data_IF_098049680746
#
_entry.id   IF_098049680746
#
_cell.length_a   1.000
_cell.length_b   1.000
_cell.length_c   1.000
_cell.angle_alpha   90.00
_cell.angle_beta   90.00
_cell.angle_gamma   90.00
#
_symmetry.space_group_name_H-M   'P 1'
#
loop_
_entity.id
_entity.type
_entity.pdbx_description
1 polymer ?
#
# COMPACT_ATOMS: atom_id res chain seq x y z
N UNK A 1 9.12 -46.54 32.95
CA UNK A 1 8.47 -46.68 31.64
C UNK A 1 9.06 -45.28 30.45
N UNK A 2 10.80 -45.28 30.28
CA UNK A 2 11.30 -45.50 29.40
C UNK A 2 11.37 -44.58 28.22
N UNK A 3 12.42 -43.82 28.26
CA UNK A 3 13.25 -42.78 27.22
C UNK A 3 14.10 -43.52 26.55
N UNK A 4 14.42 -43.96 25.07
CA UNK A 4 15.27 -44.32 24.82
C UNK A 4 16.74 -43.38 24.57
N UNK A 5 18.05 -44.26 24.74
CA UNK A 5 18.96 -43.63 24.99
C UNK A 5 19.81 -43.70 23.58
N UNK A 6 20.24 -42.58 22.61
CA UNK A 6 20.95 -43.15 21.46
C UNK A 6 22.82 -43.51 22.10
N UNK A 7 23.11 -43.97 21.04
CA UNK A 7 24.47 -44.75 21.76
C UNK A 7 25.34 -44.22 20.65
N UNK A 8 26.38 -43.38 20.62
CA UNK A 8 27.90 -43.24 19.65
C UNK A 8 28.43 -44.05 19.30
N UNK A 9 28.92 -45.52 18.04
CA UNK A 9 30.08 -45.47 18.12
C UNK A 9 31.46 -44.92 18.00
N UNK A 10 32.61 -45.23 18.49
CA UNK A 10 33.58 -44.51 18.48
C UNK A 10 34.50 -44.69 17.80
N UNK A 11 35.68 -44.13 17.93
CA UNK A 11 37.41 -43.42 17.46
C UNK A 11 37.87 -45.33 16.89
N UNK A 12 38.12 -45.21 15.55
CA UNK A 12 39.63 -45.51 15.45
C UNK A 12 40.66 -45.08 15.12
N UNK A 13 41.98 -45.11 15.93
CA UNK A 13 43.38 -44.51 15.55
C UNK A 13 44.18 -44.49 14.08
N UNK A 14 44.89 -44.10 13.82
CA UNK A 14 45.51 -44.40 12.87
C UNK A 14 46.87 -43.23 12.97
N UNK A 15 48.32 -44.00 12.82
CA UNK A 15 49.24 -43.78 13.43
C UNK A 15 50.37 -43.53 12.57
N UNK A 16 51.07 -42.29 12.59
CA UNK A 16 52.95 -41.67 12.59
C UNK A 16 53.21 -41.22 11.24
N UNK A 17 53.69 -40.39 10.89
CA UNK A 17 54.54 -39.38 9.83
C UNK A 17 55.47 -37.79 10.22
N UNK A 18 56.81 -38.46 11.03
CA UNK A 18 57.48 -37.26 11.41
C UNK A 18 57.89 -36.22 10.20
N UNK A 19 58.39 -35.01 9.82
CA UNK A 19 59.14 -34.76 8.66
C UNK A 19 59.58 -33.28 9.47
N UNK A 20 60.72 -33.01 9.29
CA UNK A 20 61.88 -31.73 9.79
C UNK A 20 61.60 -30.80 9.03
N UNK A 21 61.62 -29.51 9.93
CA UNK A 21 62.43 -28.06 9.03
C UNK A 21 63.24 -28.04 8.55
N UNK A 22 64.15 -27.31 7.85
CA UNK A 22 64.33 -25.90 8.22
C UNK A 22 64.32 -24.57 8.76
N UNK A 23 65.06 -23.99 9.21
CA UNK A 23 64.98 -22.26 9.65
C UNK A 23 66.05 -21.89 8.26
N UNK A 24 65.54 -20.29 7.48
CA UNK A 24 66.25 -19.27 7.71
C UNK A 24 65.72 -18.47 7.74
N UNK A 25 65.40 -17.10 8.11
CA UNK A 25 66.80 -16.62 8.80
C UNK A 25 67.28 -15.52 8.01
N UNK A 26 67.29 -14.56 7.59
CA UNK A 26 67.70 -13.01 7.32
C UNK A 26 67.41 -11.92 7.82
N UNK A 27 68.33 -11.09 8.77
CA UNK A 27 68.26 -10.04 9.21
C UNK A 27 69.04 -9.05 8.37
N UNK A 28 68.46 -7.51 8.49
CA UNK A 28 69.27 -6.42 8.42
C UNK A 28 68.46 -5.60 7.31
N UNK A 29 67.93 -4.05 7.62
CA UNK A 29 67.38 -3.11 6.30
C UNK A 29 67.08 -2.03 6.92
N UNK A 30 68.03 -0.97 8.33
CA UNK A 30 67.38 0.22 8.60
C UNK A 30 68.16 1.01 7.83
N UNK A 31 67.17 1.88 7.12
CA UNK A 31 67.30 3.50 6.50
C UNK A 31 66.54 4.00 7.27
N UNK A 32 66.44 4.75 7.82
CA UNK A 32 65.74 6.23 8.41
C UNK A 32 65.82 7.14 7.34
N UNK A 33 64.17 7.26 7.02
CA UNK A 33 63.89 8.83 6.89
C UNK A 33 63.34 9.91 7.45
N UNK A 34 63.80 10.80 8.22
CA UNK A 34 64.04 11.85 8.44
C UNK A 34 63.65 13.08 7.73
N UNK A 35 62.80 13.97 8.04
CA UNK A 35 62.03 14.98 7.44
C UNK A 35 60.30 14.51 6.22
N UNK A 36 59.08 15.55 6.61
CA UNK A 36 59.08 16.73 7.35
C UNK A 36 57.58 17.01 7.44
N UNK A 37 57.30 17.28 9.12
CA UNK A 37 56.77 17.82 10.22
C UNK A 37 56.00 18.88 9.58
N UNK A 38 55.10 19.12 8.51
CA UNK A 38 54.40 20.26 8.23
C UNK A 38 53.50 21.10 9.11
N UNK A 39 54.00 21.97 10.04
CA UNK A 39 53.96 22.29 10.81
C UNK A 39 52.18 23.89 10.33
N UNK A 40 51.36 23.60 10.68
CA UNK A 40 50.34 24.14 9.79
C UNK A 40 50.51 25.35 11.31
N UNK A 41 50.90 26.28 10.95
CA UNK A 41 50.92 27.91 11.64
C UNK A 41 49.46 28.42 12.14
N UNK A 42 48.57 27.77 13.17
CA UNK A 42 47.36 28.30 13.19
C UNK A 42 47.53 29.93 13.93
N UNK A 43 47.03 30.40 12.92
CA UNK A 43 46.69 32.10 13.83
C UNK A 43 46.05 32.32 15.34
N UNK A 44 46.43 33.08 15.60
CA UNK A 44 45.74 33.19 16.91
C UNK A 44 44.42 34.71 16.89
N UNK A 45 43.33 34.29 16.30
CA UNK A 45 42.07 35.31 16.21
C UNK A 45 41.96 35.92 17.60
N UNK A 46 42.44 37.67 17.77
CA UNK A 46 42.45 37.95 18.66
C UNK A 46 41.07 38.51 19.20
N UNK A 47 40.58 38.42 20.49
CA UNK A 47 39.40 38.57 21.26
C UNK A 47 39.36 40.26 21.02
N UNK A 48 38.16 41.01 20.69
CA UNK A 48 37.90 41.82 20.55
C UNK A 48 36.50 42.10 21.59
N UNK A 49 36.36 42.45 22.64
CA UNK A 49 35.39 42.19 23.48
C UNK A 49 35.00 43.86 23.28
N UNK A 50 33.80 44.23 23.28
CA UNK A 50 32.64 45.51 23.36
C UNK A 50 31.64 44.96 23.48
N UNK A 51 30.85 45.91 24.35
CA UNK A 51 29.16 45.60 23.77
C UNK A 51 27.85 45.22 25.00
N UNK A 52 27.55 45.53 25.96
CA UNK A 52 25.90 45.37 26.32
C UNK A 52 25.62 44.30 27.14
N UNK A 53 25.47 44.67 28.59
CA UNK A 53 25.12 43.95 29.81
C UNK A 53 24.09 44.96 30.12
N UNK A 54 22.51 44.93 29.70
CA UNK A 54 21.57 44.97 30.51
C UNK A 54 20.54 44.16 31.13
N UNK A 55 19.48 44.39 31.93
CA UNK A 55 19.50 43.16 32.72
C UNK A 55 17.41 42.54 32.86
N UNK A 56 17.35 41.05 32.81
CA UNK A 56 16.04 40.36 32.86
C UNK A 56 15.12 41.48 33.72
N UNK A 57 13.99 41.53 33.73
CA UNK A 57 13.17 41.81 34.44
C UNK A 57 12.43 40.66 35.02
N UNK A 58 12.35 40.56 36.36
CA UNK A 58 11.70 39.67 37.05
C UNK A 58 9.96 40.52 37.20
N UNK A 59 8.66 39.70 36.67
CA UNK A 59 7.65 39.90 37.32
C UNK A 59 7.18 39.05 38.16
N UNK A 60 7.21 38.65 39.10
CA UNK A 60 6.54 37.98 40.09
C UNK A 60 4.86 38.40 40.37
N UNK A 61 3.81 37.83 40.11
CA UNK A 61 2.41 38.17 40.75
C UNK A 61 1.26 36.28 40.27
N UNK A 62 1.58 36.11 42.13
CA UNK A 62 0.13 35.68 42.50
C UNK A 62 -0.87 35.13 41.76
N UNK A 63 -1.57 33.94 42.34
CA UNK A 63 -2.61 33.65 42.15
C UNK A 63 -3.79 34.37 42.67
N UNK A 64 -5.18 34.35 41.80
CA UNK A 64 -6.50 34.44 41.92
C UNK A 64 -7.39 33.79 41.23
N UNK A 65 -8.08 32.46 42.05
CA UNK A 65 -9.42 32.16 41.60
C UNK A 65 -10.29 33.35 40.82
N UNK A 66 -11.46 32.91 40.11
CA UNK A 66 -12.36 33.26 39.44
C UNK A 66 -13.43 32.57 38.22
N UNK A 67 -14.09 31.77 38.55
CA UNK A 67 -15.08 31.95 37.37
C UNK A 67 -16.18 32.70 37.47
N UNK A 68 -17.06 33.45 37.04
CA UNK A 68 -18.44 32.92 35.82
C UNK A 68 -18.53 33.64 34.76
N UNK A 69 -19.71 32.82 34.12
CA UNK A 69 -20.36 33.81 33.28
C UNK A 69 -20.84 33.32 31.33
N UNK A 70 -21.57 32.44 31.15
CA UNK A 70 -21.82 32.23 30.29
C UNK A 70 -22.52 33.95 29.73
N UNK A 71 -22.28 33.39 28.17
CA UNK A 71 -22.46 34.52 27.14
C UNK A 71 -22.59 34.37 25.85
N UNK A 72 -23.46 34.23 24.93
CA UNK A 72 -23.84 34.39 23.67
C UNK A 72 -22.97 35.11 22.79
N UNK A 73 -22.16 34.75 21.74
CA UNK A 73 -21.56 35.10 20.52
C UNK A 73 -22.12 35.10 19.49
N UNK A 74 -22.64 36.67 19.21
CA UNK A 74 -23.72 36.73 17.78
C UNK A 74 -22.74 36.11 16.36
N UNK A 75 -23.06 35.52 15.23
CA UNK A 75 -22.78 35.73 14.80
C UNK A 75 -22.45 36.80 13.97
N UNK A 76 -21.96 37.02 13.43
CA UNK A 76 -21.34 38.24 12.43
C UNK A 76 -21.43 37.87 11.00
N UNK A 77 -22.83 38.36 10.24
CA UNK A 77 -22.32 38.37 8.91
C UNK A 77 -21.36 38.63 7.63
N UNK A 78 -20.51 37.85 7.12
CA UNK A 78 -19.74 38.46 6.27
C UNK A 78 -20.26 38.45 4.91
N UNK A 79 -20.09 40.14 3.96
CA UNK A 79 -20.59 40.30 3.30
C UNK A 79 -19.61 39.41 2.20
N UNK A 80 -20.10 38.84 0.78
CA UNK A 80 -19.91 37.95 -0.15
C UNK A 80 -19.31 39.18 -1.12
N UNK A 81 -18.43 38.42 -1.48
CA UNK A 81 -17.33 39.19 -2.22
C UNK A 81 -17.59 38.78 -4.03
N UNK A 82 -17.64 39.62 -4.63
CA UNK A 82 -18.52 39.10 -5.85
C UNK A 82 -17.16 38.44 -7.14
N UNK A 83 -18.26 37.64 -7.60
CA UNK A 83 -17.60 36.78 -8.55
C UNK A 83 -18.02 37.41 -10.29
N UNK A 84 -16.69 37.61 -10.60
CA UNK A 84 -16.97 38.35 -12.33
C UNK A 84 -17.96 37.19 -13.20
N UNK A 85 -18.65 37.62 -13.85
CA UNK A 85 -19.51 36.41 -15.04
C UNK A 85 -18.77 36.30 -15.86
N UNK A 86 -18.54 35.09 -16.55
CA UNK A 86 -18.10 35.12 -18.09
C UNK A 86 -18.75 35.31 -19.11
N UNK A 87 -18.85 35.79 -19.98
CA UNK A 87 -19.84 36.22 -21.22
C UNK A 87 -20.08 34.82 -21.90
N UNK A 88 -21.21 34.26 -22.32
CA UNK A 88 -21.43 33.20 -23.37
C UNK A 88 -22.22 33.76 -24.16
N UNK A 89 -21.19 33.66 -25.35
CA UNK A 89 -21.43 34.18 -26.94
C UNK A 89 -20.96 33.10 -27.91
N UNK A 90 -21.47 31.91 -28.03
CA UNK A 90 -21.97 31.54 -29.57
C UNK A 90 -23.42 30.88 -30.36
N UNK A 91 -23.94 31.39 -30.51
CA UNK A 91 -24.69 30.77 -31.98
C UNK A 91 -24.73 30.31 -32.38
N UNK A 92 -25.50 29.23 -32.83
CA UNK A 92 -25.18 28.45 -34.25
C UNK A 92 -26.77 28.32 -34.52
N UNK A 93 -26.79 29.47 -35.89
CA UNK A 93 -27.93 29.34 -36.46
C UNK A 93 -27.86 28.09 -37.60
N UNK A 94 -28.48 27.47 -38.00
CA UNK A 94 -29.32 26.61 -39.01
C UNK A 94 -30.80 25.92 -38.84
N UNK A 95 -31.88 26.47 -39.73
CA UNK A 95 -32.63 25.58 -40.24
C UNK A 95 -32.88 24.80 -41.21
N UNK A 96 -33.64 24.92 -42.39
CA UNK A 96 -35.04 24.15 -42.22
C UNK A 96 -35.43 22.52 -42.85
N UNK A 97 -35.82 21.98 -42.62
CA UNK A 97 -36.69 21.28 -43.08
C UNK A 97 -36.46 20.05 -44.35
N UNK A 98 -36.46 18.67 -44.37
CA UNK A 98 -38.24 18.03 -44.98
C UNK A 98 -38.19 16.89 -44.75
N UNK A 99 -39.43 16.30 -44.51
CA UNK A 99 -40.23 14.80 -45.02
C UNK A 99 -40.61 14.42 -46.13
N UNK A 100 -39.68 13.25 -46.09
CA UNK A 100 -40.37 11.97 -47.35
C UNK A 100 -40.05 10.76 -46.94
N UNK A 101 -40.92 9.90 -46.53
CA UNK A 101 -41.55 8.91 -47.09
C UNK A 101 -40.70 7.70 -47.96
N UNK A 102 -41.13 6.72 -47.21
CA UNK A 102 -41.27 5.52 -48.26
C UNK A 102 -40.32 4.90 -49.24
N UNK A 103 -39.83 3.84 -49.06
CA UNK A 103 -39.70 3.16 -50.23
C UNK A 103 -38.78 1.72 -50.28
N UNK A 104 -39.84 0.55 -49.95
CA UNK A 104 -39.71 -0.80 -49.82
C UNK A 104 -38.32 -1.45 -50.96
N UNK A 105 -37.71 -2.14 -50.63
CA UNK A 105 -36.97 -2.99 -51.68
C UNK A 105 -36.21 -3.79 -50.62
N UNK A 106 -36.40 -5.33 -50.76
CA UNK A 106 -35.69 -6.31 -50.58
C UNK A 106 -36.89 -7.37 -51.61
N UNK A 107 -35.54 -8.26 -52.48
CA UNK A 107 -35.48 -8.88 -53.69
C UNK A 107 -35.37 -10.78 -53.26
N UNK A 108 -35.35 -11.23 -54.03
CA UNK A 108 -34.85 -12.63 -54.10
C UNK A 108 -35.54 -13.34 -53.23
N UNK A 109 -35.90 -14.89 -53.75
CA UNK A 109 -35.37 -16.00 -54.91
C UNK A 109 -36.67 -16.67 -55.32
N UNK A 110 -36.97 -17.13 -56.97
CA UNK A 110 -36.45 -18.18 -57.08
C UNK A 110 -37.19 -19.06 -57.72
N UNK A 111 -37.82 -19.78 -58.64
CA UNK A 111 -38.38 -20.49 -60.00
C UNK A 111 -38.34 -22.08 -59.37
N UNK A 112 -39.74 -22.39 -59.38
CA UNK A 112 -39.72 -23.86 -59.78
C UNK A 112 -40.88 -23.83 -60.98
N UNK A 113 -40.41 -25.03 -61.99
CA UNK A 113 -41.32 -25.34 -63.22
C UNK A 113 -42.84 -26.17 -62.95
N UNK A 114 -43.68 -26.25 -63.72
CA UNK A 114 -45.23 -26.93 -63.43
C UNK A 114 -45.33 -28.16 -63.79
N UNK A 115 -45.87 -28.90 -63.06
CA UNK A 115 -45.86 -30.84 -64.10
C UNK A 115 -47.01 -31.60 -62.96
N UNK A 116 -47.68 -32.23 -63.38
CA UNK A 116 -48.56 -33.37 -63.32
C UNK A 116 -49.50 -33.17 -61.68
N UNK A 117 -51.00 -33.17 -61.60
CA UNK A 117 -51.78 -33.96 -61.48
C UNK A 117 -52.41 -34.16 -60.11
N UNK A 118 -52.94 -33.85 -59.79
CA UNK A 118 -54.07 -34.45 -58.66
C UNK A 118 -54.30 -35.65 -57.97
N UNK A 119 -53.94 -36.14 -56.29
CA UNK A 119 -55.13 -36.71 -55.94
C UNK A 119 -55.67 -35.73 -54.73
N UNK A 120 -56.97 -35.70 -54.57
CA UNK A 120 -57.60 -34.68 -53.82
C UNK A 120 -57.45 -35.54 -52.08
N UNK A 121 -57.37 -34.78 -51.27
CA UNK A 121 -58.07 -35.50 -49.44
C UNK A 121 -58.36 -34.14 -49.31
N UNK A 122 -59.96 -33.80 -49.16
CA UNK A 122 -60.57 -32.87 -48.80
C UNK A 122 -60.25 -33.22 -47.22
N UNK A 123 -59.41 -32.85 -46.69
CA UNK A 123 -59.25 -32.53 -45.17
C UNK A 123 -60.31 -31.29 -44.49
N UNK A 124 -61.83 -32.40 -44.10
CA UNK A 124 -62.43 -31.56 -43.83
C UNK A 124 -61.91 -30.92 -42.32
N UNK A 125 -61.75 -29.67 -42.36
CA UNK A 125 -61.60 -28.22 -41.65
C UNK A 125 -62.61 -28.41 -40.66
N UNK A 126 -62.99 -29.30 -39.60
CA UNK A 126 -63.68 -29.18 -38.45
C UNK A 126 -63.70 -27.79 -38.23
N UNK A 127 -64.99 -26.73 -38.75
CA UNK A 127 -65.32 -25.48 -37.81
C UNK A 127 -64.84 -25.60 -35.93
N UNK A 128 -64.38 -25.47 -35.53
CA UNK A 128 -64.38 -25.20 -34.37
C UNK A 128 -64.80 -23.71 -34.09
N UNK A 129 -66.01 -23.47 -33.49
CA UNK A 129 -66.63 -22.59 -33.51
C UNK A 129 -66.02 -21.67 -32.92
N UNK A 130 -65.79 -20.23 -33.67
CA UNK A 130 -65.15 -18.83 -33.11
C UNK A 130 -65.25 -18.55 -31.78
N UNK A 131 -66.35 -18.73 -30.95
CA UNK A 131 -65.75 -18.43 -29.24
C UNK A 131 -65.00 -18.88 -28.19
N UNK A 132 -64.79 -20.35 -28.78
CA UNK A 132 -63.67 -21.24 -28.12
C UNK A 132 -62.38 -20.76 -28.34
N UNK A 133 -61.85 -20.58 -29.70
CA UNK A 133 -60.59 -19.94 -30.25
C UNK A 133 -59.87 -18.58 -29.64
N UNK A 134 -61.70 -17.78 -29.28
CA UNK A 134 -60.58 -16.18 -28.41
C UNK A 134 -60.78 -16.49 -27.06
N UNK A 135 -61.61 -17.42 -26.32
CA UNK A 135 -61.66 -17.87 -24.89
C UNK A 135 -59.87 -18.82 -24.49
N UNK A 136 -59.11 -19.34 -25.48
CA UNK A 136 -58.04 -20.22 -25.08
C UNK A 136 -56.80 -19.05 -25.71
N UNK A 137 -56.94 -17.91 -26.63
CA UNK A 137 -56.25 -16.88 -26.74
C UNK A 137 -56.05 -16.30 -25.62
N UNK A 138 -57.48 -15.43 -25.60
CA UNK A 138 -57.26 -14.91 -23.93
C UNK A 138 -56.54 -15.70 -22.88
N UNK A 139 -56.07 -16.61 -22.39
CA UNK A 139 -56.16 -17.39 -21.25
C UNK A 139 -54.09 -17.43 -21.20
N UNK A 140 -54.17 -17.79 -22.75
CA UNK A 140 -52.77 -17.51 -23.07
C UNK A 140 -51.82 -15.95 -23.02
N UNK A 141 -52.94 -15.04 -23.36
CA UNK A 141 -52.73 -13.87 -22.71
C UNK A 141 -52.26 -13.27 -21.74
N UNK A 142 -53.36 -13.90 -20.44
CA UNK A 142 -53.33 -13.68 -19.21
C UNK A 142 -52.38 -14.11 -18.59
N UNK A 143 -52.06 -15.35 -18.95
CA UNK A 143 -50.74 -16.76 -18.80
C UNK A 143 -49.56 -15.50 -19.06
N UNK A 144 -49.06 -14.89 -20.01
CA UNK A 144 -47.79 -14.59 -20.32
C UNK A 144 -47.77 -13.41 -19.55
N UNK A 145 -48.85 -12.42 -19.02
CA UNK A 145 -49.05 -11.18 -18.33
C UNK A 145 -49.05 -11.42 -16.42
N UNK A 146 -49.21 -13.11 -16.12
CA UNK A 146 -48.77 -13.37 -15.15
C UNK A 146 -47.42 -14.00 -14.40
N UNK A 147 -46.48 -14.13 -15.52
CA UNK A 147 -45.36 -14.07 -15.05
C UNK A 147 -44.22 -13.75 -13.94
N UNK A 148 -44.28 -14.01 -12.82
CA UNK A 148 -43.86 -13.12 -12.16
C UNK A 148 -42.15 -12.91 -12.22
N UNK A 149 -42.03 -11.59 -12.84
CA UNK A 149 -40.55 -11.15 -13.19
C UNK A 149 -39.95 -11.13 -12.08
N UNK A 150 -39.44 -12.28 -11.65
CA UNK A 150 -38.72 -12.77 -11.20
C UNK A 150 -37.23 -11.79 -11.86
N UNK A 151 -36.83 -10.43 -11.41
CA UNK A 151 -35.72 -10.27 -11.36
C UNK A 151 -34.76 -10.41 -9.86
N UNK A 152 -33.92 -11.43 -10.32
CA UNK A 152 -33.13 -11.39 -9.32
C UNK A 152 -32.85 -10.48 -8.87
N UNK A 153 -32.86 -9.55 -7.63
CA UNK A 153 -31.92 -8.63 -7.33
C UNK A 153 -31.03 -7.87 -7.34
N UNK A 154 -30.82 -7.43 -7.95
CA UNK A 154 -29.34 -6.78 -8.46
C UNK A 154 -28.08 -6.81 -7.32
N UNK A 155 -27.43 -8.01 -7.19
CA UNK A 155 -26.99 -7.79 -5.92
C UNK A 155 -26.14 -6.73 -6.05
N UNK A 156 -25.97 -5.94 -4.25
CA UNK A 156 -25.35 -4.87 -4.13
C UNK A 156 -23.98 -5.25 -4.09
N UNK A 157 -23.16 -4.69 -4.91
CA UNK A 157 -21.89 -4.62 -5.29
C UNK A 157 -21.24 -4.14 -3.79
N UNK A 158 -20.11 -4.88 -3.46
CA UNK A 158 -19.35 -4.21 -2.38
C UNK A 158 -18.50 -2.79 -2.66
N UNK A 159 -18.99 -2.27 -1.87
CA UNK A 159 -17.97 -0.95 -1.80
C UNK A 159 -17.15 -0.60 -0.55
N UNK A 160 -15.65 -1.16 -0.85
CA UNK A 160 -15.11 -1.44 0.31
C UNK A 160 -13.69 0.06 -0.13
N UNK A 161 -13.31 0.37 0.91
CA UNK A 161 -11.99 1.71 0.75
C UNK A 161 -10.93 1.32 1.51
N UNK A 162 -9.76 1.14 0.51
CA UNK A 162 -8.44 0.99 1.65
C UNK A 162 -7.81 2.10 1.66
N UNK A 163 -7.55 2.54 3.19
CA UNK A 163 -6.57 3.23 3.05
C UNK A 163 -5.13 3.54 2.35
N UNK A 164 -4.73 2.78 2.97
CA UNK A 164 -2.90 2.59 1.41
C UNK A 164 -2.81 1.93 0.67
N UNK A 165 -2.47 1.71 -0.20
CA UNK A 165 -2.66 1.15 -2.24
C UNK A 165 -2.44 -0.18 -1.55
N UNK A 166 -1.45 -0.43 -0.58
CA UNK A 166 -0.88 -2.19 -0.12
C UNK A 166 -2.35 -2.82 0.09
N UNK A 167 -3.02 -2.38 1.19
CA UNK A 167 -4.39 -2.98 1.74
C UNK A 167 -5.00 -3.23 0.49
N UNK A 168 -5.49 -1.83 -0.53
CA UNK A 168 -6.09 -1.73 -1.75
C UNK A 168 -5.34 -2.85 -2.39
N UNK A 169 -4.09 -3.25 -3.18
CA UNK A 169 -3.86 -4.30 -3.78
C UNK A 169 -4.26 -5.53 -3.49
N UNK A 170 -4.16 -5.69 -1.87
CA UNK A 170 -4.41 -7.17 -1.18
C UNK A 170 -5.80 -7.20 -1.36
N UNK A 171 -6.75 -6.33 -0.74
CA UNK A 171 -8.33 -6.18 -1.31
C UNK A 171 -8.58 -6.41 -1.93
N UNK A 172 -8.60 -5.86 -3.33
CA UNK A 172 -8.97 -6.52 -4.86
C UNK A 172 -8.72 -7.72 -4.96
N UNK A 173 -7.75 -8.11 -4.91
CA UNK A 173 -7.46 -9.41 -5.11
C UNK A 173 -8.45 -10.06 -4.76
N UNK A 174 -9.08 -10.09 -3.44
CA UNK A 174 -10.07 -11.04 -2.59
C UNK A 174 -10.86 -10.75 -2.80
N UNK A 175 -11.70 -9.29 -3.39
CA UNK A 175 -12.75 -9.12 -3.71
C UNK A 175 -13.06 -9.66 -4.83
N UNK A 176 -12.47 -9.53 -6.12
CA UNK A 176 -12.64 -9.25 -7.21
C UNK A 176 -13.57 -8.74 -8.26
N UNK A 177 -14.35 -9.77 -8.65
CA UNK A 177 -15.65 -9.65 -8.90
C UNK A 177 -16.56 -9.16 -8.35
N UNK A 178 -17.14 -9.40 -7.27
CA UNK A 178 -17.77 -9.21 -6.02
C UNK A 178 -17.94 -7.42 -6.00
N UNK A 179 -17.56 -6.90 -5.87
CA UNK A 179 -17.10 -5.70 -5.64
C UNK A 179 -16.30 -4.53 -6.52
N UNK A 180 -16.50 -3.12 -5.77
CA UNK A 180 -15.23 -2.04 -5.56
C UNK A 180 -14.30 -1.82 -4.87
N UNK A 181 -13.01 -1.91 -5.13
CA UNK A 181 -12.21 -1.50 -4.13
C UNK A 181 -11.62 -0.04 -4.60
N UNK A 182 -12.03 1.13 -3.78
CA UNK A 182 -10.95 2.33 -3.67
C UNK A 182 -9.71 2.44 -2.69
N UNK A 183 -9.32 3.35 -2.94
CA UNK A 183 -8.05 3.72 -2.38
C UNK A 183 -8.37 5.03 -1.54
N UNK A 184 -7.67 5.80 -0.58
CA UNK A 184 -8.16 6.60 -0.06
C UNK A 184 -6.78 7.90 -0.40
N UNK A 185 -6.03 6.87 -0.99
CA UNK A 185 -4.23 7.71 -0.71
C UNK A 185 -3.94 7.33 -2.34
N UNK A 186 -3.10 8.31 -2.90
CA UNK A 186 -2.50 7.81 -4.02
C UNK A 186 -1.09 7.05 -4.45
N UNK A 187 -0.83 6.11 -5.08
CA UNK A 187 0.05 5.42 -5.43
C UNK A 187 1.16 6.45 -5.28
N UNK A 188 2.61 5.93 -4.49
CA UNK A 188 3.55 6.65 -4.60
C UNK A 188 3.84 8.32 -3.70
N UNK A 189 2.57 8.39 -2.92
CA UNK A 189 2.61 9.48 -1.90
C UNK A 189 2.74 8.92 -0.63
N UNK A 190 3.32 10.02 0.39
CA UNK A 190 3.91 9.42 1.61
C UNK A 190 2.62 9.70 2.28
N UNK A 191 2.05 8.62 3.17
CA UNK A 191 1.04 8.80 4.35
C UNK A 191 1.44 9.44 5.35
N UNK A 192 2.58 9.77 5.76
CA UNK A 192 3.07 10.21 6.82
C UNK A 192 2.52 11.81 6.61
N UNK A 193 2.67 12.17 5.43
CA UNK A 193 2.59 13.76 5.27
C UNK A 193 1.69 14.11 3.88
N UNK A 194 -0.04 13.35 4.49
CA UNK A 194 -0.86 13.40 3.44
C UNK A 194 -1.63 14.74 3.77
N UNK A 195 -1.33 15.28 3.22
CA UNK A 195 -2.57 16.16 2.21
C UNK A 195 -4.41 15.74 2.10
N UNK A 196 -4.71 16.54 3.44
CA UNK A 196 -6.50 15.36 2.88
C UNK A 196 -7.29 16.48 1.89
N UNK A 197 -8.08 15.71 1.35
CA UNK A 197 -8.61 16.49 -0.16
C UNK A 197 -10.04 15.79 -0.09
N UNK A 198 -10.46 17.06 -0.53
CA UNK A 198 -12.17 16.76 -0.22
C UNK A 198 -12.78 15.52 -1.56
N UNK A 199 -12.10 15.13 -2.09
CA UNK A 199 -12.16 14.14 -2.77
C UNK A 199 -12.60 12.38 -1.87
N UNK A 200 -11.61 12.40 -0.94
CA UNK A 200 -11.56 11.58 -0.13
C UNK A 200 -12.91 11.53 0.83
N UNK A 201 -13.39 12.66 1.79
CA UNK A 201 -14.84 12.99 1.96
C UNK A 201 -15.55 11.78 0.96
N UNK A 202 -15.98 12.02 -0.32
CA UNK A 202 -16.78 11.80 -0.74
C UNK A 202 -16.57 10.22 -1.49
N UNK A 203 -15.13 9.38 -1.26
CA UNK A 203 -14.47 8.21 -0.99
C UNK A 203 -15.83 7.31 0.07
N UNK A 204 -15.01 8.23 1.37
CA UNK A 204 -15.23 7.83 2.96
C UNK A 204 -16.93 7.92 2.82
N UNK A 205 -17.87 8.90 2.25
CA UNK A 205 -19.13 8.92 2.57
C UNK A 205 -19.88 7.61 1.66
N UNK A 206 -19.01 6.98 0.56
CA UNK A 206 -20.10 6.30 0.00
C UNK A 206 -19.68 4.61 -0.04
N UNK A 207 -18.59 4.80 0.87
CA UNK A 207 -17.92 3.10 1.57
C UNK A 207 -18.51 2.64 2.48
N UNK A 208 -18.90 1.55 2.16
CA UNK A 208 -20.04 0.27 3.22
C UNK A 208 -19.12 -0.21 4.40
N UNK A 209 -17.47 -0.16 3.81
CA UNK A 209 -16.26 -1.20 4.86
C UNK A 209 -15.15 0.09 4.73
N UNK A 210 -14.14 0.05 5.65
CA UNK A 210 -13.07 0.18 6.02
C UNK A 210 -11.86 -0.59 6.21
N UNK A 211 -10.73 -0.80 4.86
CA UNK A 211 -9.80 -1.65 5.70
C UNK A 211 -8.79 -0.64 5.53
N UNK A 212 -8.05 -0.46 6.71
CA UNK A 212 -7.20 0.19 7.99
C UNK A 212 -6.04 -0.90 8.01
N UNK A 213 -4.96 -0.16 8.06
CA UNK A 213 -3.44 -0.59 8.47
C UNK A 213 -3.43 -0.93 10.03
N UNK A 214 -4.02 -0.09 10.90
CA UNK A 214 -4.27 -0.69 12.01
C UNK A 214 -2.62 -0.43 13.50
N UNK A 215 -2.34 0.38 12.78
CA UNK A 215 -0.69 0.70 13.51
C UNK A 215 -0.56 2.40 13.11
N UNK A 216 -1.57 3.26 12.92
CA UNK A 216 -1.57 4.78 12.71
C UNK A 216 -0.98 5.06 11.62
N UNK A 217 -0.42 4.72 10.54
CA UNK A 217 -0.21 4.84 9.59
C UNK A 217 -1.32 5.22 8.22
N UNK A 218 -2.72 5.34 9.00
CA UNK A 218 -3.61 5.98 8.23
C UNK A 218 -4.21 6.69 9.44
N UNK A 219 -3.76 7.23 10.49
CA UNK A 219 -4.55 8.20 11.43
C UNK A 219 -5.43 9.24 10.91
N UNK A 220 -4.64 9.30 9.84
CA UNK A 220 -5.44 10.89 8.80
C UNK A 220 -6.71 11.04 8.66
N UNK A 221 -6.87 9.28 8.53
CA UNK A 221 -8.26 8.89 7.86
C UNK A 221 -9.72 9.17 8.91
N UNK A 222 -9.32 9.39 10.03
CA UNK A 222 -10.26 9.56 10.90
C UNK A 222 -10.82 10.95 11.08
N UNK A 223 -10.02 12.21 10.96
CA UNK A 223 -10.66 13.26 10.76
C UNK A 223 -11.40 13.62 9.40
N UNK A 224 -11.26 12.49 8.44
CA UNK A 224 -11.80 12.44 7.16
C UNK A 224 -13.37 11.50 7.70
N UNK A 225 -13.62 10.67 8.06
CA UNK A 225 -14.58 9.97 8.70
C UNK A 225 -15.43 10.60 9.55
N UNK A 226 -15.23 11.07 10.45
CA UNK A 226 -15.64 12.17 11.51
C UNK A 226 -16.31 13.08 10.93
N UNK A 227 -15.99 14.12 9.93
CA UNK A 227 -16.46 15.28 9.09
C UNK A 227 -17.03 14.13 8.00
N UNK A 228 -17.09 13.31 7.68
CA UNK A 228 -17.80 13.03 6.54
C UNK A 228 -19.40 12.49 6.65
N UNK A 229 -19.65 12.15 8.20
CA UNK A 229 -20.93 11.73 8.46
C UNK A 229 -21.69 10.43 8.15
N UNK A 230 -19.79 9.38 7.95
CA UNK A 230 -20.15 7.99 7.86
C UNK A 230 -19.90 7.37 9.14
N UNK A 231 -20.83 6.79 10.17
CA UNK A 231 -20.59 6.57 11.77
C UNK A 231 -20.32 5.34 11.84
N UNK A 232 -20.85 4.62 10.06
CA UNK A 232 -20.52 3.25 10.01
C UNK A 232 -19.00 3.11 9.81
N UNK A 233 -17.91 3.88 9.66
CA UNK A 233 -16.56 4.36 9.43
C UNK A 233 -16.05 4.28 10.70
N UNK A 234 -16.36 4.63 11.55
CA UNK A 234 -15.77 5.12 12.96
C UNK A 234 -15.04 3.90 13.45
N UNK A 235 -13.83 4.08 14.01
CA UNK A 235 -13.36 2.81 14.45
C UNK A 235 -13.29 1.79 15.56
N UNK A 236 -13.95 1.09 15.54
CA UNK A 236 -14.17 -0.21 16.19
C UNK A 236 -15.53 -0.40 15.85
N UNK A 237 -16.30 0.18 14.91
CA UNK A 237 -17.80 -0.32 13.93
C UNK A 237 -17.26 -1.60 13.27
N UNK A 238 -18.57 -2.85 12.91
CA UNK A 238 -18.20 -3.77 12.36
C UNK A 238 -18.04 -4.02 11.00
N UNK A 239 -18.12 -2.72 10.51
CA UNK A 239 -17.98 -2.15 9.20
C UNK A 239 -15.87 -1.43 8.98
N UNK A 240 -15.07 -1.56 9.70
CA UNK A 240 -14.05 -1.27 9.94
C UNK A 240 -12.80 -2.48 9.93
N UNK A 241 -12.29 -2.92 9.27
CA UNK A 241 -10.97 -4.03 9.26
C UNK A 241 -10.19 -3.35 9.33
N UNK A 242 -9.37 -3.86 10.69
CA UNK A 242 -8.02 -3.76 11.23
C UNK A 242 -7.12 -4.86 10.32
N UNK A 243 -6.59 -4.45 9.71
CA UNK A 243 -5.78 -5.40 9.01
C UNK A 243 -4.36 -5.92 9.72
N UNK A 244 -3.87 -5.38 10.50
CA UNK A 244 -2.68 -6.15 11.58
C UNK A 244 -2.99 -7.41 12.55
N UNK A 245 -4.59 -7.40 13.00
CA UNK A 245 -4.86 -7.58 13.97
C UNK A 245 -4.35 -9.05 13.99
N UNK A 246 -3.55 -9.60 15.06
CA UNK A 246 -3.21 -10.97 15.34
C UNK A 246 -1.84 -10.97 14.49
N UNK A 247 -0.93 -9.94 13.68
CA UNK A 247 0.27 -10.17 13.97
C UNK A 247 1.32 -9.97 15.01
N UNK A 248 2.76 -10.49 15.12
CA UNK A 248 3.24 -10.10 15.82
C UNK A 248 4.24 -8.71 15.33
N UNK A 249 4.23 -8.15 16.00
CA UNK A 249 4.51 -7.04 15.32
C UNK A 249 6.36 -6.05 15.25
N UNK A 250 6.70 -5.55 14.55
CA UNK A 250 8.31 -5.12 14.93
C UNK A 250 8.43 -3.53 15.47
N UNK A 251 9.44 -3.94 15.96
CA UNK A 251 10.01 -2.38 16.48
C UNK A 251 8.85 -1.46 17.41
N UNK A 252 7.73 -2.35 18.16
CA UNK A 252 7.28 -1.85 19.13
C UNK A 252 8.39 -0.91 20.02
N UNK A 253 7.85 0.06 20.19
CA UNK A 253 8.75 1.61 21.16
C UNK A 253 8.24 0.70 22.39
N UNK A 254 9.79 0.67 23.25
CA UNK A 254 9.27 0.41 24.79
C UNK A 254 9.83 1.87 25.28
N UNK A 255 9.12 2.71 26.23
CA UNK A 255 9.66 3.66 27.07
C UNK A 255 8.64 4.96 26.74
N UNK A 256 9.16 6.06 27.24
CA UNK A 256 8.51 7.43 27.10
C UNK A 256 8.08 7.69 25.51
N UNK A 257 7.01 8.49 25.83
CA UNK A 257 6.63 8.60 24.08
C UNK A 257 6.56 10.20 24.18
N UNK A 258 6.93 10.88 23.78
CA UNK A 258 6.90 12.18 23.16
C UNK A 258 7.22 12.77 21.93
N UNK A 259 6.10 14.34 22.01
CA UNK A 259 6.83 14.62 20.38
C UNK A 259 8.26 14.89 19.85
N UNK A 260 9.09 14.91 20.90
CA UNK A 260 10.31 14.53 19.92
C UNK A 260 11.02 13.80 19.64
N UNK A 261 10.32 12.89 19.69
CA UNK A 261 10.49 11.41 18.81
C UNK A 261 9.81 11.67 17.16
N UNK A 262 9.49 12.41 17.46
CA UNK A 262 8.46 12.85 15.50
C UNK A 262 7.63 12.19 15.15
N UNK A 263 6.72 11.66 14.19
CA UNK A 263 5.99 10.95 13.76
C UNK A 263 6.25 9.38 13.62
N UNK A 264 6.38 9.06 15.45
CA UNK A 264 6.50 8.06 15.49
C UNK A 264 5.60 6.90 15.76
N UNK A 265 5.25 5.77 15.44
CA UNK A 265 4.18 4.81 15.35
C UNK A 265 4.35 4.03 16.92
N UNK A 266 3.73 4.37 17.84
CA UNK A 266 3.98 4.01 19.62
C UNK A 266 3.84 2.15 19.57
N UNK A 267 2.68 1.98 18.31
CA UNK A 267 2.12 0.74 18.38
C UNK A 267 3.02 -0.52 18.25
N UNK A 268 4.42 0.23 17.02
CA UNK A 268 4.91 -0.50 16.21
C UNK A 268 5.30 -0.30 15.28
N UNK A 269 6.18 -0.90 13.90
CA UNK A 269 6.32 -0.58 13.01
C UNK A 269 5.05 -1.20 12.08
N UNK A 270 4.44 0.19 10.72
CA UNK A 270 3.38 -0.01 9.82
C UNK A 270 3.43 -0.84 9.33
N UNK A 271 5.01 -1.52 8.53
CA UNK A 271 5.02 -1.92 7.14
C UNK A 271 4.97 -3.53 7.08
N UNK A 272 4.11 -3.67 7.58
CA UNK A 272 3.82 -5.63 7.63
C UNK A 272 3.60 -5.91 6.51
N UNK A 273 2.85 -5.62 5.08
CA UNK A 273 2.51 -6.02 3.82
C UNK A 273 3.59 -6.14 3.11
N UNK A 274 4.89 -5.56 3.58
CA UNK A 274 6.28 -5.94 3.18
C UNK A 274 7.11 -7.21 3.50
N UNK A 275 6.41 -7.80 4.12
CA UNK A 275 6.57 -9.72 4.60
C UNK A 275 5.60 -9.97 3.93
N UNK A 276 5.32 -11.18 2.88
CA UNK A 276 4.30 -12.09 2.59
C UNK A 276 3.80 -12.55 3.41
N UNK A 277 4.84 -13.39 4.30
CA UNK A 277 4.36 -14.03 5.79
C UNK A 277 3.47 -13.53 6.13
N UNK A 278 3.27 -12.45 6.10
CA UNK A 278 2.23 -11.73 7.11
C UNK A 278 0.97 -11.80 6.40
N UNK A 279 0.53 -12.13 4.98
CA UNK A 279 -0.10 -12.10 4.56
C UNK A 279 -1.56 -13.24 4.85
N UNK A 280 -1.12 -14.40 5.47
CA UNK A 280 -2.19 -15.36 5.65
C UNK A 280 -2.98 -14.79 6.81
N UNK A 281 -2.37 -13.51 7.76
CA UNK A 281 -3.38 -13.28 8.91
C UNK A 281 -3.83 -11.86 8.30
N UNK A 282 -3.26 -11.47 7.50
CA UNK A 282 -3.66 -10.19 6.73
C UNK A 282 -5.11 -10.17 6.23
N UNK A 283 -4.91 -11.09 5.18
CA UNK A 283 -6.07 -11.22 4.15
C UNK A 283 -7.30 -11.91 5.01
N UNK A 284 -7.19 -12.71 6.07
CA UNK A 284 -8.08 -13.49 6.96
C UNK A 284 -8.89 -12.09 7.69
N UNK A 285 -7.97 -11.23 8.05
CA UNK A 285 -8.94 -9.90 8.89
C UNK A 285 -9.66 -9.44 7.83
N UNK A 286 -9.23 -9.29 6.52
CA UNK A 286 -10.02 -9.08 5.34
C UNK A 286 -11.36 -9.19 5.33
N UNK A 287 -11.16 -10.62 4.78
CA UNK A 287 -12.58 -12.03 4.66
C UNK A 287 -13.48 -11.84 5.72
N UNK A 288 -12.81 -11.79 7.18
CA UNK A 288 -13.77 -12.13 8.12
C UNK A 288 -14.14 -10.44 8.05
N UNK A 289 -13.76 -9.50 8.07
CA UNK A 289 -14.63 -8.30 7.89
C UNK A 289 -15.54 -8.22 6.84
N UNK A 290 -15.35 -8.17 5.57
CA UNK A 290 -16.23 -8.42 4.46
C UNK A 290 -17.76 -9.86 4.45
N UNK A 291 -16.97 -10.27 4.99
CA UNK A 291 -18.04 -11.63 5.40
C UNK A 291 -19.15 -11.13 6.46
N UNK A 292 -18.62 -10.47 7.41
CA UNK A 292 -19.44 -10.10 8.73
C UNK A 292 -20.83 -9.43 8.25
N UNK A 293 -20.54 -8.50 6.99
CA UNK A 293 -21.43 -7.67 6.46
C UNK A 293 -22.30 -7.84 4.98
N UNK A 294 -21.67 -9.04 4.72
CA UNK A 294 -22.06 -9.86 3.32
C UNK A 294 -21.74 -11.26 3.69
N UNK A 295 -22.18 -11.86 4.29
CA UNK A 295 -22.21 -13.70 4.36
C UNK A 295 -22.77 -14.51 3.23
N UNK A 296 -23.72 -13.46 2.56
CA UNK A 296 -23.92 -14.63 0.79
C UNK A 296 -22.54 -14.44 0.49
N UNK A 297 -21.67 -13.54 0.42
CA UNK A 297 -20.39 -13.73 -0.33
C UNK A 297 -19.20 -14.68 0.62
N UNK A 298 -19.35 -14.74 1.55
CA UNK A 298 -18.34 -15.31 2.59
C UNK A 298 -17.59 -16.14 1.72
N UNK A 299 -17.91 -17.39 1.12
CA UNK A 299 -17.19 -18.76 0.64
C UNK A 299 -16.56 -18.05 -0.96
N UNK A 300 -17.35 -17.19 -1.43
CA UNK A 300 -16.42 -16.52 -2.58
C UNK A 300 -15.48 -15.74 -2.38
N UNK A 301 -15.36 -15.03 -1.34
CA UNK A 301 -14.19 -14.02 -0.54
C UNK A 301 -13.25 -15.00 -0.30
N UNK A 302 -13.83 -15.98 0.34
CA UNK A 302 -12.29 -16.80 1.09
C UNK A 302 -11.43 -17.69 0.16
N UNK A 303 -12.64 -18.16 -1.07
CA UNK A 303 -12.27 -18.89 -1.94
C UNK A 303 -10.81 -17.83 -2.99
N UNK A 304 -11.35 -16.49 -3.12
CA UNK A 304 -10.29 -15.38 -4.15
C UNK A 304 -9.42 -15.55 -3.09
N UNK A 305 -9.32 -15.24 -1.69
CA UNK A 305 -8.24 -15.40 -0.56
C UNK A 305 -7.15 -16.61 -1.08
N UNK A 306 -7.55 -17.45 -0.78
CA UNK A 306 -7.14 -19.32 -0.96
C UNK A 306 -6.23 -19.04 -2.58
N UNK A 307 -6.92 -18.58 -3.40
CA UNK A 307 -6.25 -18.56 -4.82
C UNK A 307 -5.17 -17.56 -4.87
N UNK A 308 -5.37 -16.33 -4.17
CA UNK A 308 -4.72 -14.88 -3.98
C UNK A 308 -3.39 -15.59 -3.60
N UNK A 309 -3.29 -16.19 -2.14
CA UNK A 309 -2.30 -16.83 -1.50
C UNK A 309 -1.43 -18.07 -2.30
N UNK A 310 -2.26 -18.61 -2.66
CA UNK A 310 -1.45 -19.61 -3.35
C UNK A 310 -0.77 -18.88 -4.92
N UNK A 311 -0.80 -17.93 -5.26
CA UNK A 311 -0.10 -17.11 -6.17
C UNK A 311 1.14 -16.64 -5.37
N UNK A 312 0.80 -15.91 -4.35
CA UNK A 312 2.23 -15.16 -3.71
C UNK A 312 2.71 -16.30 -3.12
N UNK A 313 2.56 -17.55 -2.70
CA UNK A 313 3.54 -18.82 -1.95
C UNK A 313 4.56 -18.76 -3.12
N UNK A 314 3.59 -19.27 -4.50
CA UNK A 314 4.58 -19.64 -6.01
C UNK A 314 5.58 -17.95 -5.90
N UNK A 315 4.98 -16.83 -5.84
CA UNK A 315 5.96 -15.72 -6.02
C UNK A 315 7.00 -15.69 -4.98
N UNK A 316 6.46 -16.18 -3.48
CA UNK A 316 7.54 -16.01 -2.54
C UNK A 316 8.64 -16.68 -2.44
N UNK A 317 8.63 -17.94 -3.25
CA UNK A 317 9.47 -18.71 -3.69
C UNK A 317 10.21 -18.26 -4.48
N UNK A 318 10.11 -17.82 -5.78
CA UNK A 318 10.90 -17.12 -6.32
C UNK A 318 12.02 -15.73 -5.92
N UNK A 319 10.86 -15.21 -4.98
CA UNK A 319 11.66 -13.82 -4.93
C UNK A 319 12.74 -14.18 -3.45
N UNK A 320 12.55 -15.70 -2.85
CA UNK A 320 13.38 -15.91 -1.92
C UNK A 320 14.83 -16.64 -2.78
N UNK A 321 14.53 -17.03 -3.98
CA UNK A 321 15.80 -18.01 -4.57
C UNK A 321 16.23 -16.69 -4.78
N UNK A 322 15.54 -15.38 -5.45
CA UNK A 322 16.70 -14.25 -5.97
C UNK A 322 17.49 -13.93 -5.27
N UNK A 323 16.60 -13.49 -3.61
CA UNK A 323 17.72 -13.02 -2.73
C UNK A 323 18.31 -13.92 -1.89
N UNK A 324 18.35 -15.31 -2.08
CA UNK A 324 18.87 -16.39 -1.06
C UNK A 324 20.94 -15.66 -1.33
N UNK A 325 21.20 -15.64 -2.63
CA UNK A 325 22.42 -15.02 -2.39
C UNK A 325 23.14 -13.93 -1.65
N UNK A 326 21.79 -13.36 -1.38
CA UNK A 326 22.27 -12.34 -0.73
C UNK A 326 21.97 -11.98 0.92
N UNK A 327 21.65 -13.32 1.74
CA UNK A 327 21.25 -13.20 2.94
C UNK A 327 22.38 -12.69 3.55
N UNK A 328 21.44 -11.86 4.48
CA UNK A 328 22.84 -10.95 5.25
C UNK A 328 23.83 -9.85 4.70
N UNK A 329 23.06 -9.88 3.46
CA UNK A 329 23.69 -8.54 3.03
C UNK A 329 23.33 -7.05 4.06
N UNK A 330 24.10 -6.15 4.32
CA UNK A 330 23.83 -5.16 5.06
C UNK A 330 23.08 -4.01 4.32
N UNK A 331 22.01 -3.51 4.58
CA UNK A 331 21.44 -2.34 4.23
C UNK A 331 21.04 -1.14 5.41
N UNK A 332 20.92 -0.29 4.45
CA UNK A 332 20.41 1.04 5.53
C UNK A 332 19.27 1.14 4.29
N UNK A 333 18.76 2.12 4.92
CA UNK A 333 17.48 2.77 4.64
C UNK A 333 17.45 3.98 4.64
N UNK A 334 16.25 5.38 3.95
CA UNK A 334 16.66 6.47 4.73
C UNK A 334 15.42 6.50 6.05
N UNK A 335 14.09 5.69 5.59
CA UNK A 335 12.86 5.79 6.66
C UNK A 335 13.00 4.43 7.48
N UNK A 336 12.26 4.04 8.20
CA UNK A 336 12.27 2.93 9.30
C UNK A 336 11.35 1.96 8.58
N UNK A 337 11.38 1.75 7.39
CA UNK A 337 10.29 1.39 6.07
C UNK A 337 9.99 -0.09 5.87
N UNK A 338 11.18 -1.02 5.97
CA UNK A 338 11.93 -1.72 5.68
C UNK A 338 12.14 -3.38 6.35
N UNK A 339 11.49 -3.09 8.15
CA UNK A 339 12.09 -4.30 8.89
C UNK A 339 11.27 -5.63 8.36
N UNK A 340 10.22 -5.58 8.16
CA UNK A 340 9.14 -6.35 7.53
C UNK A 340 10.33 -7.44 6.51
N UNK A 341 10.52 -6.58 5.61
CA UNK A 341 10.92 -6.74 4.00
C UNK A 341 12.36 -7.82 4.81
N UNK A 342 13.02 -7.02 5.39
CA UNK A 342 14.20 -7.65 6.01
C UNK A 342 13.91 -8.72 6.34
N UNK A 343 13.37 -8.87 7.59
CA UNK A 343 12.91 -10.59 7.96
C UNK A 343 12.48 -11.41 7.10
N UNK A 344 11.82 -11.00 6.02
CA UNK A 344 11.16 -12.14 5.22
C UNK A 344 12.46 -12.74 4.32
N UNK A 345 13.27 -11.42 3.80
CA UNK A 345 14.70 -12.01 2.99
C UNK A 345 15.58 -12.20 3.49
N UNK A 346 15.77 -12.26 4.82
CA UNK A 346 17.08 -12.53 5.55
C UNK A 346 18.20 -11.38 5.38
N UNK A 347 17.46 -10.14 5.49
CA UNK A 347 18.32 -9.19 5.11
C UNK A 347 18.69 -8.17 6.56
N UNK A 348 20.09 -7.64 6.49
CA UNK A 348 20.09 -6.93 7.56
C UNK A 348 19.79 -5.51 7.14
N UNK A 349 19.42 -5.12 8.56
CA UNK A 349 18.78 -3.70 9.30
C UNK A 349 20.47 -3.11 9.44
N UNK A 350 20.79 -2.34 9.39
CA UNK A 350 22.04 -1.31 9.94
C UNK A 350 21.58 -0.32 10.53
N UNK A 351 20.12 0.26 10.03
CA UNK A 351 19.94 1.53 10.41
C UNK A 351 19.34 2.32 9.59
N UNK A 352 19.05 3.86 9.67
CA UNK A 352 18.18 4.44 8.75
C UNK A 352 18.73 5.65 9.42
N UNK A 353 18.75 6.47 7.57
CA UNK A 353 19.17 7.78 7.70
C UNK A 353 18.61 8.76 8.37
N UNK A 354 17.20 8.84 8.37
CA UNK A 354 16.30 9.62 9.55
C UNK A 354 15.70 8.49 10.81
N UNK A 355 16.55 8.76 11.37
CA UNK A 355 16.61 8.40 12.61
C UNK A 355 15.06 8.41 13.73
N UNK A 356 14.45 9.66 12.92
CA UNK A 356 13.51 10.04 13.71
C UNK A 356 12.29 10.57 12.83
N UNK A 357 11.12 9.95 12.30
CA UNK A 357 10.29 10.60 11.89
C UNK A 357 10.11 12.16 11.05
N UNK A 358 10.52 12.38 10.17
CA UNK A 358 9.51 13.74 10.00
C UNK A 358 10.85 14.61 10.24
N UNK A 359 12.45 14.06 11.29
CA UNK A 359 13.24 14.76 12.10
C UNK A 359 14.40 14.63 10.52
N UNK A 360 15.12 16.02 10.48
CA UNK A 360 16.38 15.96 9.74
C UNK A 360 17.23 15.25 10.80
N UNK A 361 18.12 14.70 9.92
CA UNK A 361 18.88 13.86 10.74
C UNK A 361 20.52 14.79 11.72
N UNK A 362 20.77 14.19 12.68
CA UNK A 362 22.14 15.05 12.93
C UNK A 362 23.04 14.92 12.26
N UNK A 363 24.46 15.80 12.31
CA UNK A 363 25.35 15.14 11.52
C UNK A 363 26.23 14.30 12.60
N UNK A 364 25.91 13.82 13.56
CA UNK A 364 27.00 12.94 14.44
C UNK A 364 26.21 11.55 13.90
N UNK A 365 24.32 11.58 14.09
CA UNK A 365 23.94 10.31 13.16
C UNK A 365 24.59 10.10 11.87
N UNK A 366 24.50 10.89 11.04
CA UNK A 366 25.36 10.22 9.50
C UNK A 366 26.24 9.66 10.06
N UNK A 367 27.55 10.53 10.41
CA UNK A 367 28.71 10.20 10.55
C UNK A 367 29.17 8.76 11.16
N UNK A 368 28.10 8.40 12.11
CA UNK A 368 28.25 7.04 13.06
C UNK A 368 27.41 5.84 12.06
N UNK A 369 26.52 6.79 11.03
CA UNK A 369 25.95 5.83 10.12
C UNK A 369 27.05 5.24 9.15
N UNK A 370 27.76 6.45 8.88
CA UNK A 370 28.51 5.96 7.33
C UNK A 370 29.80 5.36 7.59
N UNK A 371 30.12 5.39 9.17
CA UNK A 371 31.54 4.35 9.75
C UNK A 371 30.52 3.23 9.63
N UNK A 372 29.73 2.73 10.01
CA UNK A 372 28.90 1.23 10.45
C UNK A 372 28.66 0.73 9.36
N UNK A 373 28.34 1.15 8.33
CA UNK A 373 28.38 1.01 6.68
C UNK A 373 29.75 0.85 6.34
N UNK A 374 30.76 1.26 6.44
CA UNK A 374 32.09 1.31 5.78
C UNK A 374 32.26 -0.28 6.52
N UNK A 375 32.06 -0.41 7.26
CA UNK A 375 32.89 -1.65 8.53
C UNK A 375 32.02 -2.84 8.43
N UNK A 376 30.85 -3.00 7.64
CA UNK A 376 29.70 -4.11 7.42
C UNK A 376 29.67 -4.16 6.06
N UNK A 377 30.43 -3.42 5.30
CA UNK A 377 30.63 -3.25 3.90
C UNK A 377 29.29 -3.24 3.32
N UNK A 378 28.32 -2.70 3.74
CA UNK A 378 26.69 -2.05 3.31
C UNK A 378 27.42 -1.28 1.75
N UNK A 379 26.39 -1.77 0.89
CA UNK A 379 26.63 -1.44 -0.61
C UNK A 379 25.37 -0.55 -0.56
N UNK A 380 24.28 -0.59 -0.13
CA UNK A 380 23.00 -0.21 -1.09
C UNK A 380 22.52 0.45 0.09
N UNK A 381 21.72 1.61 -0.22
CA UNK A 381 20.91 2.34 0.64
C UNK A 381 19.59 2.38 -0.14
N UNK A 382 18.66 2.51 0.59
CA UNK A 382 16.93 2.16 0.29
C UNK A 382 16.41 3.43 0.11
N UNK A 383 15.73 3.94 -0.54
CA UNK A 383 15.44 5.36 -0.54
C UNK A 383 13.39 5.59 -0.99
N UNK A 384 12.77 5.59 -0.29
CA UNK A 384 10.97 5.26 -0.67
C UNK A 384 11.12 6.57 -1.83
N UNK A 385 10.06 6.21 -2.40
CA UNK A 385 9.95 7.18 -3.90
C UNK A 385 9.65 8.55 -3.66
N UNK A 386 9.37 8.80 -2.84
CA UNK A 386 9.03 10.22 -2.04
C UNK A 386 10.30 10.98 -1.38
N UNK A 387 10.91 10.34 -1.17
CA UNK A 387 11.74 10.99 -0.44
C UNK A 387 13.10 11.59 -0.74
N UNK A 388 13.63 12.97 -1.11
CA UNK A 388 14.91 13.41 -1.33
C UNK A 388 15.90 12.92 -1.57
N UNK A 389 16.64 12.66 -2.41
CA UNK A 389 17.43 11.82 -2.27
C UNK A 389 18.91 12.31 -2.43
N UNK A 390 18.65 13.43 -1.76
CA UNK A 390 20.17 14.57 -1.82
C UNK A 390 20.97 13.88 -0.46
N UNK A 391 20.52 14.06 0.69
CA UNK A 391 21.23 13.02 1.91
C UNK A 391 21.49 11.87 1.58
N UNK A 392 20.74 11.28 1.02
CA UNK A 392 21.11 9.62 0.54
C UNK A 392 22.14 9.33 -0.23
N UNK A 393 22.31 10.41 -1.15
CA UNK A 393 23.67 10.46 -2.10
C UNK A 393 24.83 10.55 -1.64
N UNK A 394 24.39 11.65 -0.38
CA UNK A 394 25.53 11.64 0.33
C UNK A 394 26.51 10.75 1.39
N UNK A 395 25.47 9.99 1.97
CA UNK A 395 25.25 9.05 3.09
C UNK A 395 26.24 8.06 2.27
N UNK A 396 25.35 7.64 1.03
CA UNK A 396 25.91 6.65 0.12
C UNK A 396 27.69 6.50 -0.73
N UNK A 397 27.87 8.17 -1.18
CA UNK A 397 28.63 8.34 -1.72
C UNK A 397 29.79 8.45 -0.60
N UNK A 398 29.65 8.84 0.49
CA UNK A 398 30.71 8.68 2.04
C UNK A 398 31.01 7.37 2.06
N UNK A 399 30.04 6.15 1.76
CA UNK A 399 30.17 4.80 2.60
C UNK A 399 30.68 3.86 1.46
N UNK A 400 30.59 4.48 -0.05
CA UNK A 400 30.94 3.69 -0.98
C UNK A 400 29.75 2.62 -1.44
N UNK A 401 28.55 2.92 -1.07
CA UNK A 401 27.48 2.53 -1.26
C UNK A 401 26.79 3.32 -2.88
N UNK A 402 25.52 2.69 -3.29
CA UNK A 402 24.56 3.25 -3.75
C UNK A 402 23.81 3.89 -3.65
N UNK A 403 22.45 4.11 -3.92
CA UNK A 403 21.02 4.91 -3.53
C UNK A 403 20.35 4.05 -4.44
N UNK A 404 19.29 2.92 -4.01
CA UNK A 404 18.57 2.54 -4.93
C UNK A 404 17.10 3.07 -4.38
N UNK A 405 15.99 3.36 -5.72
CA UNK A 405 15.07 4.06 -4.95
C UNK A 405 13.66 3.00 -4.97
N UNK A 406 13.72 2.70 -4.25
CA UNK A 406 12.44 1.45 -4.00
C UNK A 406 10.57 2.33 -3.53
N UNK A 407 9.90 1.93 -4.71
CA UNK A 407 8.59 2.47 -3.77
C UNK A 407 7.67 1.53 -3.07
N UNK A 408 7.37 2.29 -1.77
CA UNK A 408 6.87 1.37 -0.67
C UNK A 408 5.09 1.05 -0.93
N UNK A 409 4.75 1.26 -1.93
CA UNK A 409 3.42 1.25 -2.69
C UNK A 409 3.06 0.60 -3.88
N UNK A 410 2.17 -0.13 -4.18
CA UNK A 410 2.05 -0.97 -5.48
C UNK A 410 1.11 0.48 -5.97
N UNK A 411 1.40 -0.10 -7.16
CA UNK A 411 0.85 1.04 -8.47
C UNK A 411 1.89 2.56 -8.59
N UNK A 412 2.61 2.93 -7.87
CA UNK A 412 3.72 3.98 -7.53
C UNK A 412 4.66 3.87 -8.95
N UNK A 413 5.33 2.45 -9.37
CA UNK A 413 5.42 2.35 -10.83
C UNK A 413 4.23 1.76 -11.63
N UNK A 414 4.98 2.10 -12.83
CA UNK A 414 3.73 1.57 -14.09
C UNK A 414 4.04 0.20 -14.39
N UNK A 415 3.04 -0.78 -13.71
CA UNK A 415 3.19 -1.79 -14.17
C UNK A 415 2.89 -2.81 -12.38
N UNK A 416 3.30 -1.98 -11.39
CA UNK A 416 3.11 -2.37 -10.25
C UNK A 416 1.87 -2.41 -9.71
N UNK A 417 0.84 -2.41 -9.92
CA UNK A 417 -0.79 -2.42 -9.46
C UNK A 417 -0.98 -2.98 -8.64
N UNK A 418 -0.47 -4.72 -8.94
CA UNK A 418 -0.85 -5.70 -7.56
C UNK A 418 0.39 -5.96 -6.99
N UNK A 419 0.52 -6.90 -5.56
CA UNK A 419 1.05 -6.88 -4.85
C UNK A 419 2.03 -7.58 -5.28
N UNK A 420 2.10 -8.81 -6.23
CA UNK A 420 2.94 -9.17 -6.69
C UNK A 420 3.99 -8.74 -7.05
N UNK A 421 3.05 -7.89 -8.29
CA UNK A 421 3.94 -7.35 -9.68
C UNK A 421 4.56 -6.12 -8.63
N UNK A 422 4.52 -5.42 -7.57
CA UNK A 422 5.11 -4.72 -6.59
C UNK A 422 6.17 -5.80 -5.87
N UNK A 423 6.01 -6.28 -5.21
CA UNK A 423 7.03 -7.39 -4.36
C UNK A 423 7.89 -7.84 -5.42
N UNK A 424 7.95 -8.19 -6.72
CA UNK A 424 8.90 -8.82 -8.14
C UNK A 424 9.77 -7.75 -8.32
N UNK A 425 8.78 -6.25 -8.50
CA UNK A 425 9.93 -5.30 -8.94
C UNK A 425 10.60 -5.03 -7.63
N UNK A 426 10.30 -4.92 -6.23
CA UNK A 426 11.30 -4.32 -5.20
C UNK A 426 12.33 -5.55 -5.29
N UNK A 427 11.89 -6.67 -5.20
CA UNK A 427 12.75 -7.71 -5.02
C UNK A 427 13.85 -8.03 -6.17
N UNK A 428 13.53 -7.91 -7.34
CA UNK A 428 14.52 -8.01 -8.44
C UNK A 428 15.65 -7.33 -8.66
N UNK A 429 14.90 -5.54 -8.27
CA UNK A 429 15.84 -4.33 -8.25
C UNK A 429 16.67 -3.97 -7.41
N UNK A 430 16.33 -4.91 -6.05
CA UNK A 430 17.28 -5.23 -4.98
C UNK A 430 18.04 -6.32 -5.20
N UNK A 431 18.18 -7.24 -5.80
CA UNK A 431 19.30 -8.56 -6.31
C UNK A 431 19.94 -7.87 -7.12
N UNK A 432 19.63 -6.99 -7.94
CA UNK A 432 20.17 -6.19 -9.03
C UNK A 432 21.20 -4.89 -8.35
N UNK A 433 20.88 -4.52 -7.83
CA UNK A 433 20.99 -3.90 -6.45
C UNK A 433 22.20 -4.41 -5.29
N UNK A 434 22.28 -5.22 -5.59
CA UNK A 434 23.57 -6.08 -4.82
C UNK A 434 24.92 -6.85 -5.55
N UNK A 435 23.93 -7.24 -6.71
CA UNK A 435 25.21 -7.49 -7.54
C UNK A 435 26.67 -6.90 -7.80
N UNK A 436 25.75 -5.50 -8.62
CA UNK A 436 26.46 -4.35 -9.29
C UNK A 436 27.33 -3.36 -7.90
#
# INVERSE_FOLDING_TARGET
MDRPRFRIPGAHAGRRGAGRLPRRGHRLGRRRARRALGRVRVRPVRRQSSLGRRPARRLDRAARRARPGVGAIAVRSVQAVGVPALPAAVQAHRGPGRRRALGRRVVLAGQLHPGCASHGEVLAVRTVSRPLLCALTALALIATVAAPWSGAPAQSRLRVLATLPDLWAITRAIVGDLGEVQVATRPGQNPHDLEIRPSQFVLVKRAEILVRNGLDEDAWIDAIIESSGNPRLLRGAPSVVEAVRGLTILKIRTGPIDRSLGDVHPSGNPHFTLDPGTLPVVTANIVAGLGRLRPDLAERLDANRRAFLDDVAAAAHRWSDALAPHRGAPLVSYHDSWPYFYQAFGLEDLGVIEDRPGVPPSPRHLIALISQMRQRRAKVVLVESWYPTDTAAAVARAAGARVLVLPQSPGAVKGTDTYIAHLDFLVTSLARALVE
#
